data_IF_377405563582
#
_entry.id   IF_377405563582
#
_cell.length_a   1.000
_cell.length_b   1.000
_cell.length_c   1.000
_cell.angle_alpha   90.00
_cell.angle_beta   90.00
_cell.angle_gamma   90.00
#
_symmetry.space_group_name_H-M   'P 1'
#
loop_
_entity.id
_entity.type
_entity.pdbx_description
1 polymer ?
#
# COMPACT_ATOMS: atom_id res chain seq x y z
N UNK A 1 35.15 16.74 -2.45
CA UNK A 1 34.13 16.22 -3.61
C UNK A 1 33.13 15.56 -2.73
N UNK A 2 32.71 14.89 -1.14
CA UNK A 2 32.00 14.59 -0.36
C UNK A 2 31.05 15.32 -0.42
N UNK A 3 31.61 16.90 -0.27
CA UNK A 3 30.49 17.91 0.30
C UNK A 3 29.47 18.86 -0.85
N UNK A 4 29.85 18.35 -1.79
CA UNK A 4 29.20 18.99 -3.22
C UNK A 4 27.95 18.11 -3.49
N UNK A 5 27.70 17.00 -2.84
CA UNK A 5 27.31 15.85 -3.35
C UNK A 5 25.78 16.11 -2.62
N UNK A 6 26.13 16.64 -1.35
CA UNK A 6 24.94 16.62 -0.03
C UNK A 6 24.18 18.29 -0.72
N UNK A 7 24.69 18.83 -1.76
CA UNK A 7 24.49 20.33 -1.43
C UNK A 7 23.49 20.05 -2.58
N UNK A 8 23.75 19.30 -4.07
CA UNK A 8 23.10 19.23 -5.29
C UNK A 8 21.53 18.59 -4.94
N UNK A 9 21.41 17.39 -4.03
CA UNK A 9 20.21 17.07 -3.42
C UNK A 9 19.09 17.89 -2.68
N UNK A 10 19.80 19.39 -2.53
CA UNK A 10 18.58 20.22 -1.31
C UNK A 10 17.84 21.43 -2.68
N UNK A 11 18.36 21.35 -3.84
CA UNK A 11 17.29 22.35 -4.47
C UNK A 11 17.20 21.82 -6.09
N UNK A 12 16.23 21.06 -5.86
CA UNK A 12 14.82 20.22 -6.76
C UNK A 12 13.82 21.16 -6.40
N UNK A 13 12.80 21.72 -7.64
CA UNK A 13 11.81 22.59 -7.38
C UNK A 13 10.91 21.15 -6.86
N UNK A 14 10.18 21.32 -5.60
CA UNK A 14 8.81 20.05 -4.85
C UNK A 14 7.82 20.08 -5.98
N UNK A 15 7.86 19.37 -6.78
CA UNK A 15 6.69 19.05 -7.53
C UNK A 15 5.90 17.61 -6.69
N UNK A 16 4.95 18.55 -6.15
CA UNK A 16 3.77 18.17 -5.12
C UNK A 16 2.72 16.86 -5.86
N UNK A 17 3.21 15.42 -5.47
CA UNK A 17 2.44 13.82 -5.79
C UNK A 17 2.13 13.05 -4.63
N UNK A 18 1.47 11.87 -4.22
CA UNK A 18 1.47 11.28 -3.01
C UNK A 18 0.80 10.19 -3.44
N UNK A 19 0.74 9.14 -2.26
CA UNK A 19 0.30 7.49 -2.22
C UNK A 19 -1.49 7.19 -2.00
N UNK A 20 -2.18 6.92 -2.75
CA UNK A 20 -3.34 6.30 -2.23
C UNK A 20 -3.50 5.04 -1.43
N UNK A 21 -4.40 4.38 -1.83
CA UNK A 21 -4.67 2.58 -1.07
C UNK A 21 -3.04 2.12 -1.14
N UNK A 22 -2.24 2.33 -0.99
CA UNK A 22 -0.64 1.70 -0.37
C UNK A 22 -0.44 1.12 -0.02
N UNK A 23 -0.45 -0.35 0.85
CA UNK A 23 -0.03 -0.44 2.20
C UNK A 23 1.51 -0.78 1.65
N UNK A 24 2.48 -0.10 2.86
CA UNK A 24 3.41 -0.25 2.56
C UNK A 24 4.05 -0.74 4.23
N UNK A 25 3.56 -2.58 4.60
CA UNK A 25 4.02 -3.24 5.39
C UNK A 25 4.63 -4.58 4.93
N UNK A 26 4.95 -4.20 3.53
CA UNK A 26 5.57 -5.41 3.39
C UNK A 26 7.20 -5.86 3.94
N UNK A 27 7.46 -6.61 4.75
CA UNK A 27 9.03 -6.71 5.18
C UNK A 27 9.19 -5.76 6.72
N UNK A 28 8.71 -6.63 7.62
CA UNK A 28 9.05 -5.76 9.24
C UNK A 28 10.26 -5.35 9.95
N UNK A 29 11.56 -5.59 8.77
CA UNK A 29 12.70 -4.40 9.03
C UNK A 29 12.35 -3.58 8.09
N UNK A 30 11.84 -3.23 6.83
CA UNK A 30 11.81 -2.14 5.96
C UNK A 30 10.45 -1.39 6.34
N UNK A 31 9.48 -2.12 7.38
CA UNK A 31 8.96 -1.39 8.27
C UNK A 31 9.16 -0.45 9.51
N UNK A 32 10.00 -1.28 9.99
CA UNK A 32 10.86 -0.13 11.07
C UNK A 32 11.67 0.58 10.55
N UNK A 33 12.32 1.22 9.18
CA UNK A 33 12.47 2.86 8.46
C UNK A 33 11.61 3.07 7.86
N UNK A 34 10.34 3.30 7.73
CA UNK A 34 9.00 3.70 7.11
C UNK A 34 9.04 3.58 5.51
N UNK A 35 10.02 2.36 5.44
CA UNK A 35 9.92 1.69 4.23
C UNK A 35 11.11 2.03 3.32
N UNK A 36 12.08 2.65 4.02
CA UNK A 36 13.59 2.40 3.06
C UNK A 36 13.83 1.48 3.45
N UNK A 37 15.36 1.27 2.46
CA UNK A 37 15.99 0.03 2.89
C UNK A 37 16.00 -0.73 1.54
N UNK A 38 15.47 -0.47 0.25
CA UNK A 38 15.13 -1.18 -0.60
C UNK A 38 17.31 -1.58 -0.76
N UNK A 39 18.24 -1.01 -1.00
CA UNK A 39 19.43 -0.94 -0.80
C UNK A 39 20.11 -1.69 0.42
N UNK A 40 19.63 -1.79 1.27
CA UNK A 40 20.08 -2.15 2.38
C UNK A 40 19.82 -3.59 2.51
N UNK A 41 18.56 -4.40 3.06
CA UNK A 41 18.21 -5.13 3.00
C UNK A 41 18.39 -6.26 1.56
N UNK A 42 19.21 -7.23 2.04
CA UNK A 42 19.78 -8.16 1.30
C UNK A 42 19.04 -9.53 1.32
N UNK A 43 17.99 -9.60 1.57
CA UNK A 43 17.33 -10.57 2.37
C UNK A 43 16.14 -11.07 1.60
N UNK A 44 15.07 -12.26 1.54
CA UNK A 44 14.12 -12.97 0.73
C UNK A 44 12.86 -11.47 0.67
N UNK A 45 13.05 -10.61 1.81
CA UNK A 45 12.23 -9.53 1.44
C UNK A 45 11.99 -8.84 -0.14
N UNK A 46 13.60 -9.06 -0.79
CA UNK A 46 13.90 -8.09 -1.62
C UNK A 46 13.12 -8.88 -2.88
N UNK A 47 12.18 -10.11 -2.93
CA UNK A 47 11.83 -10.40 -3.67
C UNK A 47 10.32 -9.49 -4.18
N UNK A 48 9.69 -8.16 -2.79
CA UNK A 48 8.93 -7.12 -2.84
C UNK A 48 10.05 -5.91 -3.56
N UNK A 49 10.86 -5.70 -2.64
CA UNK A 49 11.69 -4.46 -2.47
C UNK A 49 12.27 -4.79 -3.73
N UNK A 50 13.13 -5.36 -4.20
CA UNK A 50 14.05 -5.20 -5.19
C UNK A 50 14.75 -6.04 -5.75
N UNK A 51 13.95 -7.45 -6.73
CA UNK A 51 14.37 -8.71 -7.21
C UNK A 51 16.05 -8.93 -7.34
N UNK A 52 16.81 -7.73 -8.04
CA UNK A 52 18.06 -7.98 -8.27
C UNK A 52 18.94 -7.70 -7.21
N UNK A 53 18.35 -7.74 -5.66
CA UNK A 53 19.14 -8.28 -5.00
C UNK A 53 19.12 -9.76 -4.02
N UNK A 54 17.66 -10.31 -4.85
CA UNK A 54 18.30 -11.59 -4.02
C UNK A 54 18.81 -12.52 -4.19
N UNK A 55 19.52 -12.30 -5.58
CA UNK A 55 20.79 -13.43 -5.39
C UNK A 55 21.99 -13.12 -4.69
N UNK A 56 21.77 -11.88 -4.02
CA UNK A 56 23.42 -11.21 -2.70
C UNK A 56 22.64 -11.93 -1.85
N UNK A 57 21.66 -12.91 -1.11
CA UNK A 57 20.96 -12.85 -0.17
C UNK A 57 22.07 -14.23 0.46
N UNK A 58 22.56 -14.13 1.90
CA UNK A 58 23.67 -14.81 2.15
C UNK A 58 23.27 -16.66 2.13
N UNK A 59 21.86 -16.28 2.99
CA UNK A 59 20.98 -17.89 3.00
C UNK A 59 19.65 -17.98 2.09
N UNK A 60 19.06 -18.93 2.54
CA UNK A 60 18.11 -19.38 2.28
C UNK A 60 17.67 -18.96 3.53
N UNK A 61 16.39 -18.81 3.20
CA UNK A 61 15.40 -18.16 4.26
C UNK A 61 13.54 -18.55 3.81
N UNK A 62 12.48 -18.88 4.92
CA UNK A 62 11.71 -18.06 4.79
C UNK A 62 11.15 -17.40 5.86
N UNK A 63 10.68 -16.21 5.72
CA UNK A 63 9.78 -14.94 6.50
C UNK A 63 8.47 -14.84 6.55
N UNK A 64 7.99 -15.10 7.32
CA UNK A 64 6.42 -15.13 7.87
C UNK A 64 5.93 -13.85 8.70
N UNK A 65 5.52 -12.75 7.85
CA UNK A 65 5.29 -11.57 8.83
C UNK A 65 3.66 -10.91 8.95
N UNK A 66 3.32 -10.36 9.86
CA UNK A 66 1.63 -9.49 9.50
C UNK A 66 2.09 -8.41 10.85
N UNK A 67 1.14 -7.41 10.24
CA UNK A 67 0.94 -6.17 10.46
C UNK A 67 -0.51 -5.77 10.82
N UNK A 68 -0.63 -5.14 12.33
CA UNK A 68 -2.13 -5.09 12.29
C UNK A 68 -2.22 -3.11 12.18
N UNK A 69 -2.68 -3.01 10.92
CA UNK A 69 -3.03 -1.88 10.31
C UNK A 69 -4.32 -1.18 10.64
N UNK A 70 -4.59 -0.18 11.60
CA UNK A 70 -5.51 0.81 12.47
C UNK A 70 -5.95 1.74 11.51
N UNK A 71 -6.65 2.36 10.44
CA UNK A 71 -6.91 2.76 10.25
C UNK A 71 -7.70 4.21 10.94
N UNK A 72 -7.75 5.52 11.21
CA UNK A 72 -9.00 5.89 12.10
C UNK A 72 -8.75 7.40 11.04
N UNK A 73 -10.13 7.56 10.88
CA UNK A 73 -10.65 8.86 10.10
C UNK A 73 -11.99 9.88 10.98
N UNK A 74 -11.84 10.80 10.67
CA UNK A 74 -12.84 11.74 11.12
C UNK A 74 -13.26 12.74 9.77
N UNK A 75 -14.53 12.82 9.60
CA UNK A 75 -15.14 13.99 8.55
C UNK A 75 -15.81 14.97 9.73
N UNK A 76 -15.67 16.00 9.12
CA UNK A 76 -16.80 17.40 9.76
C UNK A 76 -16.95 17.95 8.83
N UNK A 77 -18.48 18.28 8.74
CA UNK A 77 -19.02 19.18 7.80
C UNK A 77 -18.86 20.33 7.65
N UNK A 78 -18.75 21.26 6.76
CA UNK A 78 -18.20 22.61 6.58
C UNK A 78 -20.01 23.26 7.46
N UNK A 79 -19.86 24.05 7.99
CA UNK A 79 -20.48 24.64 9.48
C UNK A 79 -21.27 23.83 10.14
N UNK A 80 -20.72 23.02 10.56
CA UNK A 80 -21.13 21.88 11.74
C UNK A 80 -20.04 22.03 12.93
N UNK A 81 -20.24 21.76 13.95
CA UNK A 81 -20.07 21.30 14.86
C UNK A 81 -19.46 20.03 15.42
N UNK A 82 -20.38 18.90 14.72
CA UNK A 82 -20.32 17.61 14.94
C UNK A 82 -19.43 17.23 13.82
N UNK A 83 -18.52 15.94 14.54
CA UNK A 83 -17.30 15.60 14.14
C UNK A 83 -18.01 14.00 14.03
N UNK A 84 -17.83 13.06 13.03
CA UNK A 84 -17.76 11.42 12.58
C UNK A 84 -17.01 10.78 12.30
N UNK A 85 -16.52 9.51 12.94
CA UNK A 85 -15.42 8.92 13.20
C UNK A 85 -15.60 7.92 12.56
N UNK A 86 -14.94 7.08 11.97
CA UNK A 86 -14.72 5.74 11.48
C UNK A 86 -14.76 5.13 12.69
N UNK A 87 -15.94 3.83 12.42
CA UNK A 87 -15.62 2.51 13.24
C UNK A 87 -14.51 1.97 13.66
N UNK A 88 -14.11 1.38 14.51
CA UNK A 88 -12.38 0.49 14.74
C UNK A 88 -12.48 -0.23 14.19
N UNK A 89 -11.50 -0.47 12.79
CA UNK A 89 -10.87 -1.60 12.35
C UNK A 89 -10.05 -1.74 12.41
N UNK A 90 -9.50 -3.10 12.41
CA UNK A 90 -7.59 -3.61 12.17
C UNK A 90 -8.05 -4.00 10.78
N UNK A 91 -7.13 -3.83 9.61
CA UNK A 91 -7.11 -4.34 8.74
C UNK A 91 -5.81 -5.19 8.89
N UNK A 92 -5.66 -6.63 8.75
CA UNK A 92 -4.03 -7.70 8.97
C UNK A 92 -3.39 -8.03 7.81
N UNK A 93 -2.67 -7.04 7.19
CA UNK A 93 -1.79 -6.76 5.88
C UNK A 93 -0.76 -8.36 6.27
N UNK A 94 -0.56 -9.21 5.35
CA UNK A 94 0.42 -10.56 5.88
C UNK A 94 1.64 -10.85 5.00
N UNK A 95 2.71 -10.73 4.90
CA UNK A 95 3.53 -11.33 4.07
C UNK A 95 4.18 -12.78 4.40
N UNK A 96 4.45 -13.55 3.46
CA UNK A 96 5.33 -13.95 3.33
C UNK A 96 6.30 -13.99 2.29
N UNK A 97 7.61 -14.46 2.56
CA UNK A 97 8.66 -14.44 1.47
C UNK A 97 9.78 -15.83 1.77
N UNK A 98 10.05 -16.60 1.19
CA UNK A 98 10.60 -17.61 0.83
C UNK A 98 11.67 -17.50 -0.44
N UNK A 99 12.70 -17.47 0.31
CA UNK A 99 14.26 -17.83 -1.37
C UNK A 99 14.86 -19.00 -1.20
N UNK A 100 15.37 -19.46 -2.30
CA UNK A 100 16.13 -20.53 -2.10
C UNK A 100 17.27 -20.87 -3.39
N UNK A 101 18.38 -21.23 -3.38
CA UNK A 101 19.64 -21.70 -4.38
C UNK A 101 20.53 -21.99 -3.65
N UNK A 102 21.46 -22.78 -4.45
CA UNK A 102 22.70 -23.39 -4.15
C UNK A 102 23.44 -22.10 -3.42
N UNK A 103 24.08 -22.24 -2.36
CA UNK A 103 25.16 -21.87 -1.97
C UNK A 103 26.30 -21.12 -2.65
N UNK A 104 26.58 -19.88 -2.84
CA UNK A 104 27.57 -18.92 -3.39
C UNK A 104 27.01 -19.25 -5.22
N UNK A 105 25.49 -19.50 -5.51
CA UNK A 105 25.33 -19.61 -6.90
C UNK A 105 25.08 -18.28 -7.55
N UNK A 106 25.17 -18.56 -8.98
CA UNK A 106 25.04 -17.38 -9.40
C UNK A 106 23.83 -17.10 -9.43
N UNK A 107 23.02 -17.90 -9.44
CA UNK A 107 20.87 -17.76 -8.92
C UNK A 107 20.70 -17.89 -7.85
N UNK A 108 19.15 -16.93 -7.67
CA UNK A 108 18.15 -17.65 -6.59
C UNK A 108 17.12 -17.34 -7.53
N UNK A 109 16.18 -18.36 -6.79
CA UNK A 109 15.01 -18.17 -6.81
C UNK A 109 13.93 -17.78 -5.27
N UNK A 110 12.51 -17.29 -5.62
CA UNK A 110 11.86 -16.51 -4.57
C UNK A 110 10.72 -16.68 -4.84
N UNK A 111 9.24 -16.55 -3.95
CA UNK A 111 8.60 -16.34 -3.76
C UNK A 111 7.78 -15.92 -2.81
N UNK A 112 7.22 -14.54 -3.14
CA UNK A 112 6.20 -13.73 -2.23
C UNK A 112 4.65 -13.91 -2.22
N UNK A 113 4.18 -13.82 -0.64
CA UNK A 113 2.78 -13.68 -0.92
C UNK A 113 2.32 -12.78 0.14
N UNK A 114 1.83 -11.08 -0.60
CA UNK A 114 1.77 -10.52 0.51
C UNK A 114 0.32 -9.41 -0.16
N UNK A 115 0.54 -8.86 0.80
CA UNK A 115 -0.83 -7.47 0.40
C UNK A 115 -0.03 -6.18 0.43
N UNK A 116 0.14 -5.85 -1.12
CA UNK A 116 0.35 -4.72 -1.18
C UNK A 116 -0.23 -3.05 -1.39
N UNK A 117 -1.75 -3.48 -1.96
CA UNK A 117 -2.90 -2.49 -1.66
C UNK A 117 -3.72 -3.31 -0.89
N UNK A 118 -4.62 -2.32 -0.31
CA UNK A 118 -5.88 -2.36 0.34
C UNK A 118 -6.49 -1.32 1.60
N UNK A 119 -7.14 -1.82 2.25
CA UNK A 119 -7.67 -1.00 3.50
C UNK A 119 -8.94 -1.51 3.67
N UNK A 120 -9.89 -1.11 5.00
CA UNK A 120 -11.19 -0.91 5.50
C UNK A 120 -11.25 0.49 5.75
N UNK A 121 -12.44 1.01 5.65
CA UNK A 121 -13.04 1.92 6.34
C UNK A 121 -14.66 1.72 6.63
N UNK A 122 -15.11 1.90 7.48
CA UNK A 122 -16.29 1.83 8.02
C UNK A 122 -16.86 2.94 8.40
N UNK A 123 -17.83 3.83 8.13
CA UNK A 123 -18.39 5.39 8.37
C UNK A 123 -20.02 5.19 9.03
N UNK A 124 -20.02 3.68 8.86
CA UNK A 124 -21.47 3.68 9.42
C UNK A 124 -22.74 4.10 8.64
N UNK A 125 -24.07 4.28 9.33
CA UNK A 125 -25.17 4.76 8.77
C UNK A 125 -25.58 6.35 8.59
N UNK A 126 -24.87 6.44 10.34
CA UNK A 126 -25.75 7.59 10.61
C UNK A 126 -24.48 8.73 10.23
N UNK A 127 -23.82 9.03 8.91
CA UNK A 127 -23.03 10.24 8.71
C UNK A 127 -23.75 10.89 7.47
N UNK A 128 -22.85 12.00 7.24
CA UNK A 128 -23.44 13.16 6.22
C UNK A 128 -23.09 12.49 5.21
N UNK A 129 -21.71 11.58 4.64
CA UNK A 129 -21.82 10.89 2.88
C UNK A 129 -22.21 9.94 3.46
N UNK A 130 -23.34 9.10 3.94
CA UNK A 130 -23.71 7.89 3.85
C UNK A 130 -24.11 7.57 2.48
N UNK A 131 -24.69 8.12 1.52
CA UNK A 131 -25.19 8.09 0.45
C UNK A 131 -24.16 8.01 -0.60
N UNK A 132 -22.84 8.43 -0.10
CA UNK A 132 -21.38 8.19 -1.13
C UNK A 132 -20.75 6.90 -0.56
N UNK A 133 -20.74 6.52 0.63
CA UNK A 133 -20.31 5.27 1.57
C UNK A 133 -20.33 5.14 3.28
N UNK A 134 -20.98 3.75 3.43
CA UNK A 134 -21.24 3.38 4.74
C UNK A 134 -19.75 2.24 5.01
N UNK A 135 -19.71 1.74 4.51
CA UNK A 135 -18.75 0.57 4.37
C UNK A 135 -17.90 0.59 3.19
N UNK A 136 -16.29 -0.07 3.41
CA UNK A 136 -15.85 -0.81 1.87
C UNK A 136 -14.29 -1.33 2.40
N UNK A 137 -14.80 -2.39 2.21
CA UNK A 137 -13.13 -3.23 2.30
C UNK A 137 -12.45 -3.83 1.16
N UNK A 138 -11.20 -3.43 0.87
CA UNK A 138 -10.52 -3.44 -0.26
C UNK A 138 -9.07 -4.35 0.18
N UNK A 139 -9.35 -5.54 -0.86
CA UNK A 139 -7.35 -5.94 -0.52
C UNK A 139 -7.19 -6.74 -2.11
N UNK A 140 -6.05 -6.67 -2.16
CA UNK A 140 -5.31 -7.17 -3.23
C UNK A 140 -4.09 -7.78 -2.75
N UNK A 141 -4.22 -9.46 -2.83
CA UNK A 141 -3.10 -10.35 -2.71
C UNK A 141 -2.05 -10.93 -4.06
N UNK A 142 -0.70 -10.40 -3.72
CA UNK A 142 0.19 -11.01 -4.91
C UNK A 142 0.70 -11.70 -4.43
N UNK A 143 0.84 -12.90 -5.82
CA UNK A 143 1.57 -14.21 -5.38
C UNK A 143 2.93 -13.85 -6.52
N UNK A 144 4.21 -13.93 -6.38
CA UNK A 144 4.77 -13.36 -7.13
C UNK A 144 6.21 -14.27 -6.94
N UNK A 145 6.33 -15.83 -7.99
CA UNK A 145 7.69 -15.77 -8.40
C UNK A 145 8.77 -15.22 -8.72
N UNK A 146 10.10 -15.10 -8.10
CA UNK A 146 10.78 -14.40 -8.92
C UNK A 146 12.27 -15.14 -9.04
N UNK A 147 13.04 -14.68 -9.77
CA UNK A 147 14.17 -15.14 -10.44
C UNK A 147 15.29 -13.95 -10.11
N UNK A 148 16.12 -14.37 -9.48
CA UNK A 148 17.58 -13.14 -9.74
C UNK A 148 18.98 -13.85 -9.92
N UNK A 149 19.67 -13.10 -10.52
CA UNK A 149 20.71 -13.65 -11.53
C UNK A 149 22.11 -12.26 -10.95
N UNK A 150 23.22 -13.20 -10.71
CA UNK A 150 24.49 -12.61 -10.02
C UNK A 150 25.26 -12.37 -11.11
N UNK A 151 25.26 -11.21 -12.18
CA UNK A 151 25.90 -10.94 -13.10
C UNK A 151 27.45 -10.77 -13.26
N UNK A 152 28.07 -10.01 -11.26
CA UNK A 152 29.00 -9.49 -11.18
C UNK A 152 29.26 -10.14 -9.55
N UNK A 153 30.59 -10.00 -9.05
CA UNK A 153 30.23 -10.08 -7.39
C UNK A 153 29.80 -8.99 -6.62
N UNK A 154 29.46 -7.35 -7.59
CA UNK A 154 28.52 -6.47 -7.45
C UNK A 154 27.37 -5.87 -7.93
N UNK A 155 27.11 -6.77 -8.91
CA UNK A 155 26.01 -6.39 -9.34
C UNK A 155 24.69 -7.49 -9.57
N UNK A 156 23.60 -7.33 -9.47
CA UNK A 156 22.49 -8.29 -9.21
C UNK A 156 21.21 -7.78 -10.49
N UNK A 157 20.81 -8.61 -10.96
CA UNK A 157 19.24 -8.23 -11.67
C UNK A 157 18.28 -9.27 -11.52
N UNK A 158 17.12 -9.20 -10.93
CA UNK A 158 15.63 -9.68 -10.68
C UNK A 158 15.02 -9.56 -12.21
N UNK A 159 13.83 -10.64 -11.56
CA UNK A 159 12.34 -9.83 -11.86
C UNK A 159 11.56 -11.05 -11.68
N UNK A 160 10.49 -10.84 -11.40
CA UNK A 160 9.45 -11.80 -10.91
C UNK A 160 7.82 -11.48 -12.14
N UNK A 161 7.15 -12.58 -11.85
CA UNK A 161 5.56 -12.26 -12.46
C UNK A 161 4.92 -11.75 -11.24
N UNK A 162 3.75 -11.08 -11.68
CA UNK A 162 3.03 -10.89 -10.37
C UNK A 162 1.44 -11.59 -10.78
N UNK A 163 1.13 -12.38 -10.08
CA UNK A 163 -0.55 -12.77 -10.24
C UNK A 163 -1.18 -11.87 -8.97
N UNK A 164 -2.16 -11.50 -9.03
CA UNK A 164 -3.21 -10.31 -8.71
C UNK A 164 -4.47 -11.35 -7.93
N UNK A 165 -4.83 -11.64 -6.88
CA UNK A 165 -6.08 -11.75 -6.17
C UNK A 165 -6.89 -10.45 -5.66
N UNK A 166 -8.20 -9.84 -5.79
CA UNK A 166 -8.05 -9.04 -5.45
C UNK A 166 -9.87 -9.07 -5.02
N UNK A 167 -10.44 -8.38 -3.82
CA UNK A 167 -11.57 -8.56 -3.21
C UNK A 167 -12.19 -7.49 -3.08
N UNK A 168 -13.36 -7.23 -2.90
CA UNK A 168 -14.16 -5.78 -3.01
C UNK A 168 -15.48 -6.09 -2.02
N UNK A 169 -15.76 -5.65 -0.85
CA UNK A 169 -17.08 -5.75 -0.37
C UNK A 169 -17.32 -3.83 0.10
N UNK A 170 -18.31 -3.56 -0.36
CA UNK A 170 -18.86 -2.02 -0.75
C UNK A 170 -20.23 -2.08 -0.21
N UNK A 171 -20.83 -1.07 0.67
CA UNK A 171 -21.74 -0.64 0.88
C UNK A 171 -22.32 0.65 1.15
N UNK A 172 -23.08 1.43 0.65
CA UNK A 172 -23.63 2.60 0.76
C UNK A 172 -25.33 2.37 0.97
N UNK A 173 -25.72 4.03 1.60
CA UNK A 173 -27.11 4.11 1.88
C UNK A 173 -27.84 4.53 0.17
N UNK A 174 -28.83 4.11 -0.04
CA UNK A 174 -29.57 4.65 -1.34
C UNK A 174 -30.66 5.87 -0.68
N UNK A 175 -31.14 6.90 -1.53
CA UNK A 175 -31.74 8.06 -1.06
C UNK A 175 -33.26 7.71 -1.50
N UNK A 176 -33.54 6.24 -1.53
CA UNK A 176 -34.76 5.75 -1.70
C UNK A 176 -35.69 5.16 0.35
N UNK A 177 -36.55 5.72 0.87
CA UNK A 177 -36.79 5.49 2.09
C UNK A 177 -38.16 4.79 2.23
N UNK A 178 -38.29 3.91 3.26
CA UNK A 178 -39.42 3.03 3.90
C UNK A 178 -39.87 3.68 4.70
N UNK A 179 -41.35 3.15 5.19
CA UNK A 179 -42.60 4.16 5.69
C UNK A 179 -42.06 4.89 6.75
N UNK A 180 -40.63 4.05 7.45
CA UNK A 180 -39.97 4.74 8.81
C UNK A 180 -39.03 5.92 8.67
N UNK A 181 -38.99 5.87 7.09
CA UNK A 181 -38.06 6.69 7.08
C UNK A 181 -36.32 6.09 7.08
N UNK A 182 -36.46 4.93 6.88
CA UNK A 182 -35.21 4.53 6.96
C UNK A 182 -34.60 4.58 5.52
N UNK A 183 -33.28 4.79 5.29
CA UNK A 183 -32.94 4.81 3.79
C UNK A 183 -33.10 3.21 2.90
N UNK A 184 -32.86 3.27 2.03
CA UNK A 184 -32.45 1.49 1.09
C UNK A 184 -31.11 1.83 0.83
N UNK A 185 -30.65 0.33 1.01
CA UNK A 185 -29.29 0.17 0.87
C UNK A 185 -28.66 -0.30 -0.18
N UNK A 186 -27.36 -0.15 -0.94
CA UNK A 186 -26.91 -1.28 -1.89
C UNK A 186 -25.18 -1.97 -1.59
N UNK A 187 -25.59 -3.23 -1.55
CA UNK A 187 -24.62 -4.18 -1.18
C UNK A 187 -23.41 -4.39 -2.60
N UNK A 188 -22.16 -4.06 -2.50
CA UNK A 188 -21.37 -4.95 -3.85
C UNK A 188 -20.23 -5.63 -3.19
N UNK A 189 -19.86 -6.87 -3.32
CA UNK A 189 -18.82 -8.06 -3.57
C UNK A 189 -18.59 -8.52 -4.47
N UNK A 190 -17.72 -8.45 -4.24
CA UNK A 190 -16.83 -9.67 -5.94
C UNK A 190 -15.38 -9.92 -5.38
N UNK A 191 -14.87 -11.58 -5.93
CA UNK A 191 -12.99 -11.43 -6.44
C UNK A 191 -13.00 -10.77 -7.90
N UNK A 192 -11.59 -10.35 -8.16
CA UNK A 192 -11.39 -9.97 -9.45
C UNK A 192 -9.70 -10.47 -9.52
N UNK A 193 -9.16 -10.61 -10.55
CA UNK A 193 -7.83 -11.15 -10.85
C UNK A 193 -7.16 -10.08 -11.17
N UNK A 194 -5.77 -10.08 -11.61
CA UNK A 194 -4.77 -9.35 -12.43
C UNK A 194 -3.63 -9.70 -12.52
N UNK A 195 -2.93 -9.42 -13.24
CA UNK A 195 -1.35 -9.88 -13.76
C UNK A 195 -0.32 -8.53 -13.77
N UNK A 196 1.10 -8.65 -13.54
CA UNK A 196 2.22 -7.90 -13.59
C UNK A 196 3.57 -8.31 -13.34
N UNK A 197 4.48 -7.39 -13.64
CA UNK A 197 5.70 -7.90 -13.29
C UNK A 197 6.64 -7.02 -12.19
N UNK A 198 7.58 -7.58 -11.70
CA UNK A 198 8.86 -6.40 -11.07
C UNK A 198 10.18 -7.26 -11.37
N UNK A 199 10.70 -5.89 -11.90
CA UNK A 199 12.33 -5.80 -12.20
C UNK A 199 13.21 -5.30 -11.18
N UNK A 200 13.81 -5.69 -11.22
CA UNK A 200 15.35 -4.76 -10.44
C UNK A 200 16.71 -4.83 -10.64
N UNK A 201 17.39 -4.47 -10.10
CA UNK A 201 18.65 -4.06 -10.20
C UNK A 201 19.32 -3.79 -8.82
N UNK A 202 20.38 -4.64 -8.47
CA UNK A 202 21.33 -4.00 -7.58
C UNK A 202 22.86 -4.08 -7.78
N UNK A 203 23.55 -3.02 -7.05
CA UNK A 203 24.43 -2.37 -7.33
C UNK A 203 25.13 -2.73 -6.02
N UNK A 204 25.91 -3.37 -5.78
CA UNK A 204 27.05 -3.02 -4.23
C UNK A 204 28.14 -2.99 -4.24
N UNK A 205 28.92 -1.83 -3.53
CA UNK A 205 30.32 -1.66 -3.57
C UNK A 205 30.60 -1.72 -1.91
N UNK A 206 31.20 -3.19 -1.55
CA UNK A 206 32.02 -3.36 -0.09
C UNK A 206 32.61 -2.08 0.67
N UNK A 207 31.42 -2.12 2.32
CA UNK A 207 31.94 -0.79 2.80
C UNK A 207 31.96 0.73 2.47
N UNK A 208 31.42 1.08 1.19
CA UNK A 208 30.94 2.02 0.66
C UNK A 208 29.80 2.60 0.47
N UNK A 209 29.03 1.91 -0.68
CA UNK A 209 27.41 2.00 -0.50
C UNK A 209 26.67 1.47 -1.68
N UNK A 210 25.37 0.93 -1.21
CA UNK A 210 24.66 -0.08 -2.23
C UNK A 210 23.91 1.25 -3.07
N UNK A 211 23.34 0.36 -4.27
CA UNK A 211 22.13 1.34 -5.06
C UNK A 211 21.03 -0.13 -5.33
N UNK A 212 19.73 0.22 -5.33
CA UNK A 212 18.55 -0.31 -5.65
C UNK A 212 18.12 0.65 -6.86
N UNK A 213 17.53 0.26 -8.05
CA UNK A 213 16.48 0.28 -8.63
C UNK A 213 15.76 -0.74 -8.80
N UNK A 214 14.42 -0.66 -8.82
CA UNK A 214 13.48 -1.25 -8.57
C UNK A 214 12.24 -1.05 -9.84
N UNK A 215 11.51 -1.53 -10.46
CA UNK A 215 10.03 -1.17 -11.42
C UNK A 215 8.91 -2.61 -11.07
N UNK A 216 7.75 -1.82 -10.76
CA UNK A 216 6.58 -2.61 -10.75
C UNK A 216 5.55 -2.47 -11.62
N UNK A 217 5.14 -3.30 -12.61
CA UNK A 217 4.48 -2.98 -13.82
C UNK A 217 3.00 -2.47 -12.56
N UNK A 218 1.80 -1.56 -13.18
CA UNK A 218 0.94 -1.56 -12.95
C UNK A 218 0.04 -3.13 -13.05
N UNK A 219 -1.21 -3.28 -12.27
CA UNK A 219 -2.09 -4.27 -12.49
C UNK A 219 -3.43 -4.00 -12.48
N UNK A 220 -3.80 -4.28 -13.18
CA UNK A 220 -5.31 -4.41 -13.79
C UNK A 220 -6.45 -5.39 -13.24
N UNK A 221 -6.96 -5.15 -12.15
CA UNK A 221 -7.31 -6.11 -11.36
C UNK A 221 -9.34 -6.11 -11.54
N UNK A 222 -9.20 -7.24 -12.71
CA UNK A 222 -10.79 -6.81 -12.99
C UNK A 222 -11.72 -7.98 -12.68
N UNK A 223 -12.65 -7.66 -11.69
CA UNK A 223 -13.75 -8.14 -11.54
C UNK A 223 -15.37 -8.12 -12.34
N UNK A 224 -15.11 -9.42 -13.25
CA UNK A 224 -16.37 -9.62 -14.51
C UNK A 224 -17.40 -10.37 -13.53
N UNK A 225 -18.02 -10.71 -12.12
CA UNK A 225 -18.91 -11.16 -11.84
C UNK A 225 -19.14 -10.78 -10.43
N UNK A 226 -19.07 -9.72 -10.07
CA UNK A 226 -19.34 -9.52 -9.03
C UNK A 226 -21.37 -9.39 -8.50
N UNK A 227 -21.62 -9.29 -7.49
CA UNK A 227 -23.08 -9.32 -6.72
C UNK A 227 -22.89 -7.84 -6.37
N UNK A 228 -24.41 -7.80 -6.86
CA UNK A 228 -24.84 -6.09 -6.38
C UNK A 228 -26.18 -6.68 -6.29
N UNK A 229 -26.22 -6.23 -4.50
CA UNK A 229 -27.45 -6.65 -3.98
C UNK A 229 -28.56 -5.08 -3.13
N UNK A 230 -29.49 -5.04 -3.19
CA UNK A 230 -30.21 -3.48 -3.21
C UNK A 230 -31.40 -3.64 -2.21
N UNK A 231 -31.41 -3.25 -1.02
CA UNK A 231 -32.19 -3.45 -0.18
C UNK A 231 -33.16 -2.03 -0.18
N UNK A 232 -33.99 -2.53 -0.69
CA UNK A 232 -35.37 -1.01 -1.04
C UNK A 232 -36.60 -1.29 -0.32
N UNK A 233 -37.46 -0.59 -0.50
CA UNK A 233 -39.03 -0.34 -0.21
C UNK A 233 -39.63 -1.81 -1.20
N UNK A 234 -40.73 -2.34 -0.99
CA UNK A 234 -41.07 -3.32 -1.74
C UNK A 234 -41.46 -2.67 -2.75
N UNK A 235 -42.12 -1.49 -2.67
CA UNK A 235 -43.11 -1.28 -4.10
C UNK A 235 -41.51 -0.85 -5.30
N UNK A 236 -40.36 -0.57 -4.59
CA UNK A 236 -39.34 0.17 -5.20
C UNK A 236 -38.46 -1.23 -5.98
N UNK A 237 -39.11 -2.88 -5.98
CA UNK A 237 -37.99 -3.91 -5.71
C UNK A 237 -37.24 -4.50 -6.95
N UNK A 238 -38.52 -4.10 -7.85
CA UNK A 238 -38.32 -4.11 -9.81
C UNK A 238 -37.66 -2.89 -9.88
N UNK A 239 -37.34 -1.77 -9.57
CA UNK A 239 -36.76 -0.74 -9.96
C UNK A 239 -35.05 -0.97 -9.72
N UNK A 240 -35.00 -2.23 -8.35
CA UNK A 240 -33.63 -2.36 -7.88
C UNK A 240 -33.41 -3.63 -7.98
N UNK A 241 -33.42 -4.81 -9.24
CA UNK A 241 -33.09 -5.76 -9.01
C UNK A 241 -31.57 -6.40 -8.45
N UNK A 242 -31.54 -7.53 -7.96
CA UNK A 242 -30.64 -8.22 -7.47
C UNK A 242 -29.78 -8.19 -8.76
N UNK A 243 -28.53 -7.92 -9.21
CA UNK A 243 -27.87 -8.24 -10.57
C UNK A 243 -26.65 -8.23 -10.28
N UNK A 244 -25.53 -9.14 -11.43
CA UNK A 244 -24.47 -8.78 -12.02
C UNK A 244 -23.68 -7.31 -12.06
N UNK A 245 -22.33 -7.46 -11.94
CA UNK A 245 -21.38 -6.41 -12.23
C UNK A 245 -20.39 -6.97 -11.97
N UNK A 246 -19.40 -6.06 -13.30
CA UNK A 246 -18.02 -5.88 -13.63
C UNK A 246 -17.54 -4.52 -13.10
N UNK A 247 -16.51 -4.53 -12.78
CA UNK A 247 -15.51 -3.53 -12.66
C UNK A 247 -13.66 -3.49 -12.78
N UNK A 248 -13.07 -2.44 -13.26
CA UNK A 248 -11.52 -2.61 -13.03
C UNK A 248 -11.12 -1.75 -11.79
N UNK A 249 -10.00 -2.24 -11.02
CA UNK A 249 -9.46 -1.18 -10.32
C UNK A 249 -8.04 -1.49 -10.95
N UNK A 250 -7.24 -0.93 -11.35
CA UNK A 250 -5.81 -0.50 -12.17
C UNK A 250 -4.99 0.32 -10.60
N UNK A 251 -4.44 -0.69 -10.44
CA UNK A 251 -3.38 -0.83 -9.50
C UNK A 251 -1.97 -0.12 -10.28
N UNK A 252 -1.22 0.86 -9.14
CA UNK A 252 -0.35 1.90 -9.92
C UNK A 252 1.08 0.86 -9.77
N UNK A 253 1.99 1.46 -11.16
CA UNK A 253 3.19 1.13 -11.44
C UNK A 253 3.72 1.88 -10.53
N UNK A 254 5.62 1.83 -9.87
CA UNK A 254 6.41 2.54 -9.17
C UNK A 254 7.58 2.05 -9.55
N UNK A 255 8.08 2.69 -9.37
CA UNK A 255 9.47 3.28 -9.76
C UNK A 255 10.43 3.71 -8.64
N UNK A 256 11.14 2.47 -7.70
CA UNK A 256 12.31 3.21 -6.53
C UNK A 256 13.42 2.73 -7.27
N UNK A 257 14.00 4.25 -6.47
CA UNK A 257 15.26 4.19 -6.20
C UNK A 257 15.66 4.18 -4.76
N UNK A 258 16.76 3.70 -4.09
CA UNK A 258 17.00 2.95 -3.00
C UNK A 258 18.74 3.32 -2.69
N UNK A 259 19.49 3.87 -2.25
CA UNK A 259 20.72 3.85 -1.47
C UNK A 259 20.75 3.47 -0.04
N UNK A 260 21.92 3.00 -0.09
CA UNK A 260 22.16 3.07 1.63
C UNK A 260 23.92 2.81 1.93
N UNK A 261 24.05 3.60 2.52
CA UNK A 261 25.51 3.28 3.32
C UNK A 261 25.83 3.43 4.91
N UNK A 262 27.00 2.64 5.19
CA UNK A 262 27.36 2.28 6.22
C UNK A 262 27.77 4.18 6.64
N UNK A 263 27.41 4.23 8.15
CA UNK A 263 27.82 5.38 8.31
C UNK A 263 29.46 5.14 9.26
N UNK A 264 29.44 4.11 10.23
CA UNK A 264 30.32 3.35 10.66
C UNK A 264 29.91 2.02 10.94
N UNK A 265 30.73 1.22 11.30
CA UNK A 265 30.91 -0.13 11.82
C UNK A 265 29.43 -0.46 12.50
N UNK A 266 28.86 0.20 12.87
CA UNK A 266 27.47 -0.46 13.71
C UNK A 266 25.90 0.44 13.27
N UNK A 267 26.34 1.35 12.40
CA UNK A 267 25.02 2.33 11.88
C UNK A 267 25.20 2.72 10.26
N UNK A 268 24.02 1.96 9.87
CA UNK A 268 23.34 2.41 7.97
C UNK A 268 22.52 3.21 8.13
N UNK A 269 23.15 4.07 7.25
CA UNK A 269 21.64 5.33 6.51
C UNK A 269 21.23 4.63 5.21
N UNK A 270 19.86 4.58 5.05
CA UNK A 270 19.19 3.91 3.87
C UNK A 270 18.68 4.86 3.52
N UNK A 271 18.20 5.54 2.30
CA UNK A 271 16.98 6.25 1.46
C UNK A 271 16.34 5.71 0.41
N UNK A 272 15.21 5.72 0.41
CA UNK A 272 14.49 5.26 -0.83
C UNK A 272 13.57 6.83 -1.55
N UNK A 273 13.51 6.96 -2.83
CA UNK A 273 12.52 7.07 -3.72
C UNK A 273 11.78 6.80 -4.08
N UNK A 274 10.47 6.96 -4.20
CA UNK A 274 9.50 6.14 -5.50
C UNK A 274 8.80 6.87 -5.78
N UNK A 275 8.50 6.88 -7.41
CA UNK A 275 7.38 6.97 -7.99
C UNK A 275 6.47 6.34 -8.19
N UNK A 276 5.18 6.91 -8.41
CA UNK A 276 4.08 5.94 -8.40
C UNK A 276 3.00 6.10 -9.29
N UNK A 277 2.65 5.85 -10.72
CA UNK A 277 2.26 6.21 -11.57
C UNK A 277 0.49 6.31 -11.28
N UNK A 278 -0.36 6.55 -10.38
CA UNK A 278 -1.47 7.07 -10.46
C UNK A 278 -2.08 7.30 -11.31
N UNK A 279 -1.39 8.04 -12.58
CA UNK A 279 -2.16 8.56 -13.14
C UNK A 279 -3.20 7.95 -14.55
N UNK A 280 -2.85 6.82 -14.19
CA UNK A 280 -3.99 5.80 -14.74
C UNK A 280 -5.19 5.04 -14.52
N UNK A 281 -5.59 5.57 -13.01
CA UNK A 281 -6.33 5.44 -12.12
C UNK A 281 -7.61 7.27 -11.87
N UNK A 282 -8.21 7.04 -13.15
CA UNK A 282 -9.08 8.20 -14.14
C UNK A 282 -10.80 8.06 -13.66
N UNK A 283 -11.00 7.20 -13.02
CA UNK A 283 -12.11 6.87 -13.01
C UNK A 283 -12.60 5.24 -12.46
N UNK A 284 -13.57 4.80 -11.41
CA UNK A 284 -14.08 3.84 -10.87
C UNK A 284 -15.30 3.51 -11.65
N UNK A 285 -15.80 2.46 -12.49
CA UNK A 285 -17.14 2.26 -12.78
C UNK A 285 -17.50 1.12 -12.48
N UNK A 286 -18.76 0.93 -11.96
CA UNK A 286 -19.60 -0.43 -11.81
C UNK A 286 -20.63 -0.96 -12.97
N UNK A 287 -20.08 -1.68 -13.50
CA UNK A 287 -21.03 -1.74 -14.86
C UNK A 287 -22.45 -2.86 -14.46
N UNK A 288 -23.01 -2.30 -13.87
CA UNK A 288 -24.17 -3.51 -13.82
C UNK A 288 -25.17 -4.35 -15.23
N UNK A 289 -24.89 -5.89 -15.19
CA UNK A 289 -25.50 -6.51 -16.39
C UNK A 289 -27.13 -6.06 -16.45
N UNK A 290 -27.86 -5.68 -15.34
CA UNK A 290 -29.20 -5.12 -15.47
C UNK A 290 -29.41 -3.63 -15.25
N UNK A 291 -29.49 -3.08 -15.82
CA UNK A 291 -30.36 -1.46 -15.68
C UNK A 291 -31.28 -1.48 -15.41
N UNK A 292 -31.85 -0.20 -15.25
CA UNK A 292 -33.67 -0.12 -14.72
C UNK A 292 -33.40 1.33 -15.01
N UNK A 293 -34.49 2.30 -15.60
CA UNK A 293 -34.57 4.05 -15.16
C UNK A 293 -34.06 4.44 -14.37
N UNK A 294 -33.83 3.92 -12.69
CA UNK A 294 -33.84 4.00 -11.89
C UNK A 294 -32.17 3.82 -11.43
N UNK A 295 -32.06 2.24 -11.91
CA UNK A 295 -30.42 1.54 -11.92
C UNK A 295 -29.64 1.77 -13.01
N UNK A 296 -28.97 2.86 -12.83
CA UNK A 296 -27.89 3.24 -13.99
C UNK A 296 -26.54 2.59 -13.57
N UNK A 297 -25.19 2.05 -13.85
CA UNK A 297 -24.10 2.31 -13.97
C UNK A 297 -23.54 2.94 -13.36
N UNK A 298 -22.89 2.96 -11.81
CA UNK A 298 -22.08 4.05 -11.19
C UNK A 298 -20.60 4.05 -11.59
N UNK A 299 -20.27 5.75 -11.49
CA UNK A 299 -19.06 6.37 -12.26
C UNK A 299 -19.06 7.28 -11.17
N UNK A 300 -17.31 6.95 -10.55
CA UNK A 300 -16.95 8.12 -9.99
C UNK A 300 -15.72 8.57 -10.68
N UNK A 301 -15.54 9.35 -10.60
CA UNK A 301 -14.38 10.26 -10.97
C UNK A 301 -13.21 10.32 -10.31
N UNK A 302 -12.27 9.75 -10.82
CA UNK A 302 -10.71 9.71 -9.60
C UNK A 302 -9.89 10.75 -9.80
N UNK A 303 -9.51 11.24 -11.55
CA UNK A 303 -8.53 11.85 -11.83
C UNK A 303 -7.24 11.85 -11.21
N UNK A 304 -6.70 10.76 -10.67
CA UNK A 304 -5.55 11.06 -9.80
C UNK A 304 -4.06 11.32 -10.29
N UNK A 305 -3.55 11.59 -9.60
CA UNK A 305 -2.29 12.56 -10.41
C UNK A 305 -0.80 11.45 -9.95
N UNK A 306 0.13 11.34 -10.55
CA UNK A 306 1.39 11.07 -10.37
C UNK A 306 1.98 10.96 -8.43
N UNK A 307 1.98 10.14 -8.52
CA UNK A 307 2.86 10.46 -6.42
C UNK A 307 4.18 9.98 -6.43
N UNK A 308 4.82 10.72 -5.25
CA UNK A 308 5.90 10.64 -5.06
C UNK A 308 6.08 10.62 -3.34
N UNK A 309 6.93 9.85 -2.93
CA UNK A 309 7.46 9.23 -1.91
C UNK A 309 9.27 9.38 -1.73
N UNK A 310 9.37 10.09 -0.08
CA UNK A 310 11.03 9.99 0.26
C UNK A 310 10.66 9.55 1.47
N UNK A 311 11.88 8.51 1.56
CA UNK A 311 12.00 7.98 2.62
C UNK A 311 13.42 7.96 3.53
N UNK A 312 13.35 8.09 4.61
CA UNK A 312 15.20 7.70 4.92
C UNK A 312 15.04 6.81 6.53
N UNK A 313 15.54 6.15 7.01
CA UNK A 313 15.70 5.07 8.08
C UNK A 313 17.14 4.99 8.01
N UNK A 314 17.63 4.53 9.53
CA UNK A 314 18.80 4.45 10.08
C UNK A 314 18.53 2.71 10.89
N UNK A 315 19.55 2.14 10.54
CA UNK A 315 19.76 0.78 11.05
C UNK A 315 20.88 0.47 12.01
N UNK A 316 20.69 0.40 13.32
CA UNK A 316 21.33 0.33 14.36
C UNK A 316 21.64 -0.93 14.72
N UNK A 317 23.30 -1.35 15.04
CA UNK A 317 23.68 -3.00 15.23
C UNK A 317 23.90 -3.08 16.39
N UNK A 318 23.21 -2.78 17.59
CA UNK A 318 23.26 -2.14 18.80
C UNK A 318 24.48 -3.78 19.40
N UNK A 319 24.22 -4.76 19.13
CA UNK A 319 24.80 -6.00 19.35
C UNK A 319 24.95 -6.72 18.14
N UNK A 320 25.57 -8.24 18.61
CA UNK A 320 25.67 -9.03 17.24
C UNK A 320 24.22 -9.88 17.15
N UNK A 321 23.53 -9.09 18.00
CA UNK A 321 22.11 -10.25 18.07
C UNK A 321 21.01 -9.13 18.31
N UNK A 322 20.97 -7.64 18.27
CA UNK A 322 20.12 -6.79 18.31
C UNK A 322 20.34 -5.86 17.43
N UNK A 323 19.42 -5.50 16.13
CA UNK A 323 19.21 -4.50 16.04
C UNK A 323 17.88 -3.66 15.98
N UNK A 324 18.68 -2.01 16.11
CA UNK A 324 17.43 -1.37 16.66
C UNK A 324 17.33 -0.70 14.75
N UNK A 325 16.48 0.30 14.85
CA UNK A 325 15.69 0.95 13.78
C UNK A 325 14.93 2.17 13.73
N UNK A 326 15.11 3.14 13.24
CA UNK A 326 14.34 4.36 13.36
C UNK A 326 14.17 4.44 11.74
N UNK A 327 12.79 5.35 11.02
CA UNK A 327 12.98 5.84 9.83
C UNK A 327 11.47 7.12 10.10
N UNK A 328 11.99 7.45 8.81
CA UNK A 328 10.76 9.28 8.70
C UNK A 328 10.61 8.93 7.14
N UNK A 329 9.17 9.12 6.61
CA UNK A 329 9.13 9.37 5.40
C UNK A 329 7.78 10.57 5.41
N UNK A 330 7.80 11.08 3.82
CA UNK A 330 7.12 12.04 3.49
C UNK A 330 6.54 11.34 1.94
N UNK A 331 4.76 11.69 2.02
CA UNK A 331 4.32 10.87 0.99
C UNK A 331 3.19 12.11 0.69
N UNK A 332 3.32 12.08 -1.07
CA UNK A 332 2.40 13.30 -1.42
C UNK A 332 1.34 12.31 -1.50
N UNK A 333 -0.21 12.80 -1.77
CA UNK A 333 -0.93 12.50 -2.10
C UNK A 333 -1.31 12.36 -3.66
N UNK A 334 -1.85 11.35 -4.53
CA UNK A 334 -2.58 11.34 -6.28
C UNK A 334 -3.91 11.78 -6.20
N UNK A 335 -4.50 12.03 -5.19
CA UNK A 335 -5.93 12.40 -4.47
C UNK A 335 -6.30 13.74 -5.09
N UNK A 336 -6.78 14.62 -6.12
CA UNK A 336 -7.05 15.84 -6.48
C UNK A 336 -8.20 16.18 -4.80
N UNK A 337 -8.30 17.34 -4.71
CA UNK A 337 -8.93 18.22 -3.58
C UNK A 337 -10.23 17.82 -4.25
N UNK A 338 -10.57 18.09 -5.43
CA UNK A 338 -12.18 18.47 -5.99
C UNK A 338 -13.03 16.47 -6.51
N UNK A 339 -11.82 15.23 -6.43
CA UNK A 339 -12.27 14.35 -6.30
C UNK A 339 -11.81 13.38 -4.83
N UNK A 340 -12.16 14.14 -3.69
CA UNK A 340 -12.04 13.23 -2.60
C UNK A 340 -13.23 12.62 -2.29
N UNK A 341 -12.77 11.50 -2.04
CA UNK A 341 -14.10 10.31 -1.75
C UNK A 341 -14.06 9.92 -0.26
N UNK A 342 -15.43 9.32 0.06
CA UNK A 342 -15.17 8.80 1.62
C UNK A 342 -14.48 7.58 1.76
N UNK A 343 -14.18 6.79 0.66
CA UNK A 343 -13.45 5.37 0.62
C UNK A 343 -11.72 5.84 0.51
N UNK A 344 -11.33 7.24 0.54
CA UNK A 344 -9.99 7.59 0.48
C UNK A 344 -10.13 8.82 0.65
N UNK A 345 -9.89 9.28 1.91
CA UNK A 345 -9.82 10.19 2.45
C UNK A 345 -8.29 11.21 2.50
N UNK A 346 -7.76 10.95 1.28
CA UNK A 346 -6.19 10.95 1.56
C UNK A 346 -5.91 12.90 1.20
N UNK A 347 -4.41 12.75 1.86
CA UNK A 347 -3.71 13.71 1.14
C UNK A 347 -2.07 13.53 1.83
N UNK A 348 -1.69 14.76 1.66
CA UNK A 348 -0.07 14.37 1.96
C UNK A 348 0.40 13.73 3.32
N UNK A 349 1.04 12.46 3.79
CA UNK A 349 1.41 12.16 4.96
C UNK A 349 2.77 12.15 5.29
N UNK A 350 3.39 12.48 6.41
CA UNK A 350 4.31 11.95 7.68
C UNK A 350 4.17 10.56 8.04
N UNK A 351 5.65 10.40 8.09
CA UNK A 351 5.26 8.99 8.77
C UNK A 351 6.96 8.85 9.19
N UNK A 352 6.53 8.06 10.44
CA UNK A 352 7.60 7.70 11.79
C UNK A 352 7.53 6.23 11.87
N UNK A 353 8.47 5.86 11.81
CA UNK A 353 8.63 4.11 12.16
C UNK A 353 10.43 4.01 13.60
N UNK A 354 9.92 2.52 13.89
CA UNK A 354 10.81 2.39 15.00
C UNK A 354 10.90 0.64 14.84
N UNK A 355 11.91 -0.06 14.89
CA UNK A 355 11.82 -1.59 14.76
C UNK A 355 13.42 -2.27 15.58
N UNK A 356 12.95 -3.06 15.68
CA UNK A 356 14.08 -4.66 15.95
C UNK A 356 13.78 -5.14 15.24
N UNK A 357 15.32 -6.41 15.43
CA UNK A 357 15.21 -7.59 14.96
C UNK A 357 16.48 -8.13 16.16
N UNK A 358 15.72 -8.94 16.72
CA UNK A 358 16.58 -10.00 17.16
C UNK A 358 17.15 -11.42 17.08
N UNK A 359 17.86 -11.59 16.82
CA UNK A 359 18.69 -12.83 16.45
C UNK A 359 18.46 -13.90 17.59
N UNK A 360 17.44 -15.07 17.41
CA UNK A 360 17.23 -15.97 18.28
C UNK A 360 17.95 -16.85 18.51
N UNK A 361 18.71 -17.32 17.23
CA UNK A 361 19.50 -18.36 16.85
C UNK A 361 20.46 -18.47 15.69
N UNK A 362 21.26 -19.23 15.03
CA UNK A 362 21.41 -18.96 13.89
C UNK A 362 20.40 -19.25 12.73
N UNK A 363 19.72 -19.91 12.86
CA UNK A 363 18.44 -19.90 12.05
C UNK A 363 17.35 -18.96 12.13
N UNK A 364 16.76 -18.69 13.26
CA UNK A 364 15.82 -17.88 13.83
C UNK A 364 16.01 -16.24 14.01
N UNK A 365 15.16 -15.71 13.32
CA UNK A 365 15.16 -14.05 13.16
C UNK A 365 13.70 -13.73 13.98
N UNK A 366 13.19 -12.83 14.90
CA UNK A 366 12.37 -12.28 15.17
C UNK A 366 12.32 -10.74 15.31
N UNK A 367 11.26 -10.16 14.09
CA UNK A 367 11.43 -8.72 14.37
C UNK A 367 10.47 -8.45 14.17
N UNK A 368 10.44 -7.33 14.91
CA UNK A 368 9.13 -5.96 15.16
C UNK A 368 8.79 -4.61 14.56
N UNK A 369 8.14 -4.19 14.92
CA UNK A 369 8.51 -2.37 14.16
C UNK A 369 6.67 -2.26 14.33
N UNK A 370 6.80 -0.41 14.27
CA UNK A 370 5.80 0.43 14.54
C UNK A 370 5.80 1.49 13.69
N UNK A 371 4.73 1.55 13.42
CA UNK A 371 5.04 2.71 12.02
C UNK A 371 3.33 3.87 12.66
N UNK A 372 4.22 4.77 12.30
CA UNK A 372 2.65 6.03 12.68
C UNK A 372 2.60 6.47 11.35
N UNK A 373 1.27 6.91 11.06
CA UNK A 373 1.05 7.74 9.95
C UNK A 373 0.49 9.06 9.84
N UNK A 374 0.92 10.23 9.90
CA UNK A 374 -0.44 11.46 10.07
C UNK A 374 -0.77 11.84 8.68
N UNK A 375 -1.70 12.16 7.97
CA UNK A 375 -2.54 12.15 6.87
C UNK A 375 -3.15 13.85 7.23
N UNK A 376 -2.52 14.72 6.58
CA UNK A 376 -2.29 16.29 6.80
C UNK A 376 -4.14 16.31 6.62
N UNK A 377 -4.82 17.57 7.73
CA UNK A 377 -6.02 17.86 7.10
C UNK A 377 -6.35 18.11 5.92
N UNK A 378 -7.29 17.82 5.76
CA UNK A 378 -7.83 18.65 4.01
C UNK A 378 -9.43 18.82 4.54
N UNK A 379 -9.93 20.28 4.04
CA UNK A 379 -10.98 20.85 3.78
C UNK A 379 -11.27 20.48 2.25
N UNK A 380 -12.49 20.49 1.81
CA UNK A 380 -12.89 19.84 0.47
C UNK A 380 -14.15 19.96 0.46
N UNK A 381 -15.03 20.29 -1.09
CA UNK A 381 -15.93 19.84 -1.28
C UNK A 381 -15.81 18.72 -2.77
N UNK A 382 -16.53 18.03 -2.76
CA UNK A 382 -16.28 16.69 -3.74
C UNK A 382 -17.48 17.24 -4.79
N UNK A 383 -16.65 17.37 -6.00
CA UNK A 383 -17.18 17.79 -7.50
C UNK A 383 -18.40 17.27 -7.93
N UNK A 384 -18.88 15.85 -7.75
CA UNK A 384 -19.68 14.67 -7.95
C UNK A 384 -20.77 14.80 -7.01
N UNK A 385 -20.67 14.13 -5.64
CA UNK A 385 -21.15 14.14 -4.38
C UNK A 385 -21.51 15.32 -3.59
N UNK A 386 -20.78 16.78 -4.13
CA UNK A 386 -21.15 17.86 -2.92
C UNK A 386 -20.95 17.50 -1.51
N UNK A 387 -20.29 16.17 -1.04
CA UNK A 387 -19.90 16.14 0.54
C UNK A 387 -19.01 17.14 0.50
N UNK A 388 -19.02 18.22 1.44
CA UNK A 388 -18.32 19.31 1.59
C UNK A 388 -17.72 19.15 3.57
N UNK A 389 -17.11 18.93 3.29
CA UNK A 389 -16.22 19.06 4.80
C UNK A 389 -14.69 19.11 4.69
N UNK A 390 -13.93 18.77 6.40
CA UNK A 390 -12.69 18.52 6.90
C UNK A 390 -12.38 16.93 7.27
N UNK A 391 -11.48 16.37 6.35
CA UNK A 391 -10.92 15.03 6.81
C UNK A 391 -9.40 15.06 7.99
N UNK A 392 -9.84 14.40 8.52
CA UNK A 392 -8.17 14.21 9.63
C UNK A 392 -7.99 12.30 9.38
N UNK A 393 -7.28 12.55 9.01
CA UNK A 393 -6.98 10.90 8.80
C UNK A 393 -5.17 10.10 10.41
N UNK A 394 -5.75 9.70 11.01
CA UNK A 394 -4.08 8.96 11.31
C UNK A 394 -4.49 7.00 11.39
N UNK A 395 -3.28 7.02 10.69
CA UNK A 395 -2.47 5.29 10.42
C UNK A 395 -1.89 4.60 11.91
N UNK A 396 -2.13 3.77 12.34
CA UNK A 396 -1.27 3.00 13.32
C UNK A 396 -0.93 1.33 12.53
N UNK A 397 0.66 1.29 12.77
CA UNK A 397 0.72 -0.08 11.89
C UNK A 397 1.60 -0.89 12.81
N UNK A 398 1.68 -1.87 14.08
CA UNK A 398 2.29 -2.56 14.76
C UNK A 398 2.60 -3.59 13.88
N UNK A 399 4.10 -4.14 13.36
CA UNK A 399 4.06 -5.31 12.86
C UNK A 399 5.19 -6.45 13.72
N UNK A 400 4.77 -7.58 12.98
CA UNK A 400 5.60 -8.74 13.49
C UNK A 400 6.40 -9.62 12.71
N UNK A 401 7.63 -10.46 12.60
CA UNK A 401 7.49 -11.51 11.56
C UNK A 401 8.78 -12.25 12.43
N UNK A 402 8.95 -13.36 11.61
CA UNK A 402 9.69 -15.08 12.31
C UNK A 402 9.95 -15.28 10.56
N UNK A 403 11.68 -15.30 10.98
CA UNK A 403 12.68 -15.63 9.79
C UNK A 403 12.76 -17.06 10.34
N UNK A 404 12.94 -17.91 9.51
CA UNK A 404 14.00 -19.19 9.68
C UNK A 404 14.91 -19.22 8.22
N UNK A 405 16.43 -19.55 8.68
CA UNK A 405 16.77 -19.48 7.89
C UNK A 405 17.58 -21.27 7.62
N UNK A 406 18.17 -21.21 6.56
CA UNK A 406 18.57 -22.82 6.55
C UNK A 406 20.05 -22.94 5.46
#
# INVERSE_FOLDING_TARGET
MRKLLFALLLASPILTFAQGSQVNTQGIRALGMSGAGSALFVDETSIFYNPGALVKSANNAISVGASAVMFRSAFQEVNSNVQHDTKFQISPPFSIFASFGPKDSWWKAGIGVYTPFGGSVDWGTEWPGKFELNHLALRAIYIQPTLSFKLTENFGIGGGFVYNVGSVDLSRSLPVFDQNGNPGRAELSGIGTGMGYNLGVHYHLEDEFAISLSYRSHVRTKLEDGDAEFTVPEALGSSFPTTKFSAELPLPSSFNVGLSFPLNDRLDLAGDATFIGYSIYKELVFDYEQNTPVLSDTKQTKKYENALSGKVGLNYHASDKLDLRAGAGYVYTPVRSQYVYAETPDNNRLMGSIGFTYILSDKFDLSGAYTFQRVMERTTTNAETRLSGTYKTNIHAPGISLTYKW
#
